data_IF_198365709064
#
_entry.id   IF_198365709064
#
_cell.length_a   1.000
_cell.length_b   1.000
_cell.length_c   1.000
_cell.angle_alpha   90.00
_cell.angle_beta   90.00
_cell.angle_gamma   90.00
#
_symmetry.space_group_name_H-M   'P 1'
#
loop_
_entity.id
_entity.type
_entity.pdbx_description
1 polymer ?
#
# COMPACT_ATOMS: atom_id res chain seq x y z
N UNK A 1 -5.91 -31.05 11.08
CA UNK A 1 -5.81 -30.57 9.81
C UNK A 1 -6.38 -29.10 9.28
N UNK A 2 -5.95 -27.91 9.98
CA UNK A 2 -6.81 -26.66 10.35
C UNK A 2 -5.82 -25.94 9.15
N UNK A 3 -6.72 -25.63 8.41
CA UNK A 3 -6.55 -24.77 7.33
C UNK A 3 -5.97 -23.23 7.47
N UNK A 4 -4.91 -22.61 8.03
CA UNK A 4 -4.80 -21.51 8.43
C UNK A 4 -5.24 -20.27 6.80
N UNK A 5 -6.15 -20.31 6.59
CA UNK A 5 -6.31 -18.88 5.59
C UNK A 5 -5.71 -17.18 6.57
N UNK A 6 -4.22 -17.46 5.87
CA UNK A 6 -4.02 -16.11 6.15
C UNK A 6 -4.86 -15.12 5.46
N UNK A 7 -5.33 -14.22 6.38
CA UNK A 7 -6.43 -13.61 5.44
C UNK A 7 -5.41 -11.97 5.38
N UNK A 8 -4.86 -11.77 3.92
CA UNK A 8 -3.75 -11.12 3.25
C UNK A 8 -4.53 -9.63 3.84
N UNK A 9 -4.72 -8.86 4.96
CA UNK A 9 -4.68 -7.28 5.23
C UNK A 9 -4.08 -6.77 3.93
N UNK A 10 -4.57 -5.64 3.75
CA UNK A 10 -4.04 -4.92 2.66
C UNK A 10 -2.92 -4.29 2.99
N UNK A 11 -2.43 -3.92 4.55
CA UNK A 11 -1.24 -3.89 4.78
C UNK A 11 0.52 -4.66 4.57
N UNK A 12 -0.48 -6.34 4.66
CA UNK A 12 0.79 -6.85 4.28
C UNK A 12 1.15 -6.85 2.26
N UNK A 13 0.09 -7.01 1.80
CA UNK A 13 0.21 -6.68 0.83
C UNK A 13 1.14 -6.01 0.19
N UNK A 14 0.98 -4.64 0.94
CA UNK A 14 1.83 -3.31 0.83
C UNK A 14 2.95 -3.33 1.10
N UNK A 15 3.19 -4.40 2.57
CA UNK A 15 4.78 -4.48 2.73
C UNK A 15 5.45 -5.65 2.31
N UNK A 16 4.44 -6.92 1.41
CA UNK A 16 5.06 -7.34 1.06
C UNK A 16 5.43 -6.73 -0.86
N UNK A 17 4.88 -5.94 -1.28
CA UNK A 17 4.99 -5.22 -2.46
C UNK A 17 5.93 -4.42 -2.11
N UNK A 18 6.17 -3.73 -1.33
CA UNK A 18 7.46 -2.54 -0.96
C UNK A 18 8.68 -3.68 -0.39
N UNK A 19 8.52 -4.94 -0.16
CA UNK A 19 9.89 -5.55 0.09
C UNK A 19 10.02 -6.57 -1.28
N UNK A 20 9.25 -6.44 -1.93
CA UNK A 20 9.60 -6.83 -3.31
C UNK A 20 10.13 -6.17 -4.04
N UNK A 21 9.79 -4.73 -3.86
CA UNK A 21 10.15 -3.34 -4.40
C UNK A 21 12.08 -3.36 -4.31
N UNK A 22 11.87 -3.53 -2.95
CA UNK A 22 13.31 -3.89 -2.39
C UNK A 22 14.34 -4.67 -2.80
N UNK A 23 13.99 -6.06 -3.37
CA UNK A 23 14.71 -6.64 -3.91
C UNK A 23 15.17 -6.82 -5.44
N UNK A 24 14.25 -5.84 -6.26
CA UNK A 24 14.43 -5.85 -7.47
C UNK A 24 15.64 -5.50 -7.30
N UNK A 25 16.89 -5.64 -8.09
CA UNK A 25 17.91 -4.96 -8.82
C UNK A 25 18.10 -4.12 -9.12
N UNK A 26 18.66 -3.05 -8.56
CA UNK A 26 18.25 -1.48 -9.67
C UNK A 26 19.03 -2.05 -11.30
N UNK A 27 18.42 -2.16 -11.98
CA UNK A 27 18.66 -2.39 -13.58
C UNK A 27 18.95 -0.81 -13.89
N UNK A 28 20.65 -0.71 -13.88
CA UNK A 28 21.34 0.47 -14.11
C UNK A 28 20.70 0.77 -15.88
N UNK A 29 20.18 1.71 -16.16
CA UNK A 29 20.31 1.82 -17.40
C UNK A 29 21.61 2.59 -17.82
N UNK A 30 22.62 1.51 -18.46
CA UNK A 30 23.50 1.63 -19.01
C UNK A 30 23.80 2.59 -20.16
N UNK A 31 24.05 3.53 -20.62
CA UNK A 31 24.10 4.27 -21.64
C UNK A 31 24.67 3.81 -23.04
N UNK A 32 24.36 3.49 -24.57
CA UNK A 32 24.47 2.81 -25.29
C UNK A 32 26.18 3.33 -25.60
N UNK A 33 26.98 2.30 -25.21
CA UNK A 33 28.17 2.87 -26.01
C UNK A 33 28.19 2.28 -27.50
N UNK A 34 28.51 3.44 -28.55
CA UNK A 34 28.14 3.33 -29.73
C UNK A 34 28.63 2.16 -30.73
N UNK A 35 28.57 1.49 -30.19
CA UNK A 35 29.29 -0.08 -31.19
C UNK A 35 27.58 -0.42 -31.09
N UNK A 36 27.22 -0.88 -32.32
CA UNK A 36 26.10 -1.46 -32.91
C UNK A 36 26.01 -2.98 -32.54
N UNK A 37 24.97 -3.55 -31.86
CA UNK A 37 24.40 -5.20 -31.34
C UNK A 37 25.15 -5.97 -32.07
N UNK A 38 25.57 -5.79 -33.55
CA UNK A 38 25.15 -6.29 -34.67
C UNK A 38 26.88 -7.24 -35.11
N UNK A 39 27.67 -6.59 -34.21
CA UNK A 39 29.32 -6.96 -33.95
C UNK A 39 29.31 -7.99 -32.87
N UNK A 40 28.43 -8.65 -32.60
CA UNK A 40 28.40 -9.50 -31.62
C UNK A 40 27.59 -10.93 -32.14
N UNK A 41 26.62 -10.83 -33.15
CA UNK A 41 26.55 -12.03 -33.68
C UNK A 41 27.21 -13.32 -33.76
N UNK A 42 26.90 -14.17 -34.04
CA UNK A 42 27.36 -16.21 -33.86
C UNK A 42 28.74 -15.71 -32.63
N UNK A 43 28.28 -14.68 -31.56
CA UNK A 43 29.61 -14.89 -30.39
C UNK A 43 28.39 -15.61 -29.27
N UNK A 44 28.41 -15.11 -27.86
CA UNK A 44 28.09 -15.22 -26.96
C UNK A 44 26.84 -14.87 -26.63
N UNK A 45 25.74 -14.98 -25.80
CA UNK A 45 24.94 -14.52 -25.15
C UNK A 45 25.07 -13.42 -24.18
N UNK A 46 26.16 -13.65 -23.31
CA UNK A 46 26.88 -12.83 -22.44
C UNK A 46 27.78 -11.74 -23.22
N UNK A 47 28.32 -12.02 -24.03
CA UNK A 47 28.66 -10.69 -24.90
C UNK A 47 28.10 -9.72 -25.56
N UNK A 48 26.38 -10.68 -26.24
CA UNK A 48 25.92 -9.66 -26.83
C UNK A 48 24.57 -8.43 -25.77
N UNK A 49 24.53 -9.31 -24.59
CA UNK A 49 23.56 -8.39 -23.36
C UNK A 49 24.72 -7.85 -22.70
N UNK A 50 25.46 -7.63 -22.60
CA UNK A 50 26.27 -6.34 -21.77
C UNK A 50 25.62 -5.59 -21.72
N UNK A 51 25.14 -4.69 -23.32
CA UNK A 51 24.40 -3.88 -23.41
C UNK A 51 22.58 -4.28 -23.17
N UNK A 52 22.32 -3.48 -22.41
CA UNK A 52 20.69 -3.28 -22.25
C UNK A 52 19.44 -3.26 -23.73
N UNK A 53 20.14 -2.72 -24.67
CA UNK A 53 20.16 -2.04 -25.56
C UNK A 53 19.85 -3.01 -26.79
N UNK A 54 20.55 -4.26 -26.30
CA UNK A 54 20.37 -5.71 -27.42
C UNK A 54 19.88 -6.80 -27.37
N UNK A 55 19.62 -7.52 -28.01
CA UNK A 55 18.94 -8.39 -28.20
C UNK A 55 19.48 -9.56 -28.70
N UNK A 56 19.62 -10.40 -27.69
CA UNK A 56 19.66 -12.38 -27.92
C UNK A 56 19.15 -13.25 -28.69
N UNK A 57 19.00 -13.67 -30.08
CA UNK A 57 17.98 -14.64 -30.30
C UNK A 57 18.67 -16.14 -30.08
N UNK A 58 18.80 -16.87 -29.63
CA UNK A 58 19.17 -18.36 -29.57
C UNK A 58 19.06 -19.18 -30.62
N UNK A 59 17.90 -18.86 -31.74
CA UNK A 59 17.93 -19.60 -32.73
C UNK A 59 18.48 -19.63 -33.91
N UNK A 60 18.86 -18.10 -34.23
CA UNK A 60 19.79 -18.43 -34.99
C UNK A 60 21.13 -17.47 -34.66
N UNK A 61 21.42 -17.32 -33.47
CA UNK A 61 23.05 -16.70 -32.89
C UNK A 61 23.01 -15.87 -33.19
N UNK A 62 21.75 -14.66 -33.21
CA UNK A 62 21.55 -13.24 -33.79
C UNK A 62 21.88 -12.39 -32.92
N UNK A 63 22.72 -11.29 -32.23
CA UNK A 63 22.70 -9.77 -31.31
C UNK A 63 22.25 -9.16 -32.22
N UNK A 64 20.87 -8.17 -32.28
CA UNK A 64 20.76 -7.02 -32.70
C UNK A 64 20.01 -6.19 -31.54
N UNK A 65 19.95 -4.62 -31.88
CA UNK A 65 19.92 -3.40 -31.60
C UNK A 65 18.10 -3.03 -31.44
N UNK A 66 17.48 -3.36 -29.99
CA UNK A 66 16.55 -3.63 -29.57
C UNK A 66 15.84 -2.52 -28.72
N UNK A 67 15.12 -1.85 -28.15
CA UNK A 67 14.37 -1.20 -29.77
C UNK A 67 14.08 0.12 -29.37
N UNK A 68 14.21 1.17 -30.33
CA UNK A 68 13.83 2.53 -29.85
C UNK A 68 12.24 3.27 -30.28
N UNK A 69 11.52 2.12 -30.71
CA UNK A 69 10.18 2.19 -31.65
C UNK A 69 9.02 1.28 -31.88
N UNK A 70 9.53 -0.31 -31.38
CA UNK A 70 8.42 -0.77 -31.59
C UNK A 70 8.80 -1.68 -29.40
N UNK A 71 7.82 -2.11 -29.09
CA UNK A 71 7.80 -2.46 -27.73
C UNK A 71 7.94 -4.21 -27.98
N UNK A 72 7.79 -4.68 -28.96
CA UNK A 72 7.87 -6.07 -29.12
C UNK A 72 8.71 -6.28 -30.43
N UNK A 73 9.75 -7.73 -30.19
CA UNK A 73 10.50 -8.17 -31.57
C UNK A 73 9.49 -8.33 -32.36
N UNK A 74 9.04 -8.57 -33.82
CA UNK A 74 8.52 -8.77 -34.60
C UNK A 74 8.94 -10.50 -34.90
N UNK A 75 7.83 -11.52 -34.41
CA UNK A 75 8.10 -12.94 -34.33
C UNK A 75 8.92 -13.27 -36.30
N UNK A 76 8.69 -12.86 -37.13
CA UNK A 76 9.88 -12.88 -37.87
C UNK A 76 11.59 -12.72 -37.95
N UNK A 77 11.50 -12.13 -36.60
CA UNK A 77 13.32 -11.82 -35.99
C UNK A 77 13.51 -12.75 -35.28
N UNK A 78 13.11 -12.99 -34.47
CA UNK A 78 13.09 -14.17 -32.98
C UNK A 78 11.74 -14.63 -32.79
N UNK A 79 11.16 -15.76 -32.52
CA UNK A 79 10.44 -16.06 -31.87
C UNK A 79 10.60 -15.81 -30.29
N UNK A 80 9.21 -15.33 -29.84
CA UNK A 80 9.12 -14.92 -28.18
C UNK A 80 9.79 -15.42 -27.11
N UNK A 81 9.50 -16.71 -27.63
CA UNK A 81 10.37 -17.65 -26.69
C UNK A 81 12.03 -17.94 -26.36
N UNK A 82 12.51 -17.77 -27.73
CA UNK A 82 13.81 -18.24 -27.97
C UNK A 82 15.00 -16.62 -28.03
N UNK A 83 14.27 -15.67 -27.50
CA UNK A 83 14.46 -14.22 -27.25
C UNK A 83 15.03 -13.41 -25.92
N UNK A 84 16.40 -12.85 -25.85
CA UNK A 84 16.74 -12.69 -24.42
C UNK A 84 17.11 -11.54 -24.40
N UNK A 85 16.93 -10.55 -23.13
CA UNK A 85 17.25 -9.37 -23.34
C UNK A 85 17.48 -8.98 -21.87
N UNK A 86 18.27 -8.58 -21.61
CA UNK A 86 19.40 -7.82 -20.47
C UNK A 86 20.18 -9.05 -19.66
N UNK A 87 19.54 -10.27 -19.56
CA UNK A 87 20.08 -11.32 -19.02
C UNK A 87 19.74 -12.78 -20.08
N UNK A 88 20.52 -13.48 -20.08
CA UNK A 88 20.25 -15.12 -21.04
C UNK A 88 19.70 -16.03 -20.02
N UNK A 89 19.45 -16.24 -18.81
CA UNK A 89 18.77 -17.19 -18.44
C UNK A 89 17.44 -16.76 -18.87
N UNK A 90 16.54 -16.16 -18.69
CA UNK A 90 15.15 -15.50 -18.49
C UNK A 90 14.85 -15.11 -20.02
N UNK A 91 14.13 -15.96 -20.84
CA UNK A 91 13.57 -15.84 -21.77
C UNK A 91 12.43 -14.29 -22.20
N UNK A 92 12.26 -13.67 -23.08
CA UNK A 92 11.44 -12.26 -23.56
C UNK A 92 10.12 -12.54 -22.97
N UNK A 93 9.32 -13.73 -23.04
CA UNK A 93 7.99 -14.68 -22.64
C UNK A 93 7.99 -14.38 -21.18
N UNK A 94 8.63 -15.23 -20.90
CA UNK A 94 8.59 -15.07 -19.23
C UNK A 94 9.06 -13.69 -18.72
N UNK A 95 9.50 -12.71 -19.06
CA UNK A 95 9.95 -11.77 -18.39
C UNK A 95 8.33 -10.45 -18.94
N UNK A 96 8.02 -10.78 -19.62
CA UNK A 96 6.45 -9.96 -19.95
C UNK A 96 5.60 -10.89 -18.70
N UNK A 97 5.71 -11.79 -18.90
CA UNK A 97 4.37 -12.77 -18.05
C UNK A 97 4.62 -12.52 -16.39
N UNK A 98 6.03 -12.35 -16.34
CA UNK A 98 6.07 -11.66 -14.87
C UNK A 98 5.95 -10.01 -14.21
N UNK A 99 6.38 -9.47 -15.34
CA UNK A 99 5.39 -7.74 -15.22
C UNK A 99 4.05 -7.60 -15.35
N UNK A 100 3.96 -8.25 -15.63
CA UNK A 100 2.05 -8.57 -16.30
C UNK A 100 1.21 -9.06 -14.78
N UNK A 101 1.70 -10.54 -14.17
CA UNK A 101 1.62 -10.25 -13.05
C UNK A 101 2.09 -9.31 -11.66
N UNK A 102 3.05 -9.19 -11.79
CA UNK A 102 3.20 -7.72 -10.85
C UNK A 102 2.63 -6.45 -11.10
N UNK A 103 2.41 -6.16 -11.99
CA UNK A 103 1.83 -5.21 -12.45
C UNK A 103 0.34 -5.08 -12.20
N UNK A 104 -0.01 -6.92 -12.69
CA UNK A 104 -1.68 -6.70 -12.37
C UNK A 104 -2.34 -6.90 -11.01
N UNK A 105 -0.95 -7.85 -10.14
CA UNK A 105 -1.16 -7.97 -8.62
C UNK A 105 -1.48 -6.89 -7.78
N UNK A 106 -0.49 -5.90 -8.24
CA UNK A 106 -0.68 -4.37 -7.44
C UNK A 106 -1.81 -3.61 -7.95
N UNK A 107 -2.34 -3.39 -9.77
CA UNK A 107 -3.77 -3.02 -9.74
C UNK A 107 -4.92 -3.59 -9.22
N UNK A 108 -4.93 -4.78 -8.80
CA UNK A 108 -5.89 -5.69 -8.53
C UNK A 108 -6.11 -4.80 -7.12
N UNK A 109 -4.67 -5.34 -6.29
CA UNK A 109 -4.68 -4.88 -4.73
C UNK A 109 -5.07 -3.49 -4.54
N UNK A 110 -4.97 -2.75 -5.51
CA UNK A 110 -5.64 -1.02 -5.04
C UNK A 110 -6.95 -1.13 -5.37
N UNK A 111 -7.07 -2.42 -6.61
CA UNK A 111 -9.14 -2.07 -7.03
C UNK A 111 -9.25 -2.73 -5.60
N UNK A 112 -8.98 -3.28 -5.15
CA UNK A 112 -9.50 -4.11 -3.70
C UNK A 112 -9.71 -3.07 -2.81
N UNK A 113 -8.50 -2.84 -2.68
CA UNK A 113 -8.20 -1.75 -1.24
C UNK A 113 -9.27 -0.65 -1.74
N UNK A 114 -9.71 -0.02 -2.72
CA UNK A 114 -9.81 1.57 -2.76
C UNK A 114 -11.84 1.13 -2.60
N UNK A 115 -12.00 -0.45 -3.59
CA UNK A 115 -13.17 -0.49 -3.58
C UNK A 115 -13.62 -1.12 -1.90
N UNK A 116 -13.09 -1.90 -1.48
CA UNK A 116 -13.31 -2.12 0.22
C UNK A 116 -13.41 -1.08 1.48
N UNK A 117 -11.84 -0.11 1.03
CA UNK A 117 -12.11 0.59 2.62
C UNK A 117 -13.13 2.12 2.28
N UNK A 118 -13.16 2.46 0.45
CA UNK A 118 -13.80 3.79 0.16
C UNK A 118 -15.06 3.33 0.48
N UNK A 119 -15.49 2.01 -0.02
CA UNK A 119 -16.93 1.93 0.29
C UNK A 119 -17.54 1.96 2.07
N UNK A 120 -16.64 1.21 2.72
CA UNK A 120 -17.13 0.72 3.61
C UNK A 120 -16.58 1.94 4.89
N UNK A 121 -16.12 3.44 4.61
CA UNK A 121 -16.44 4.95 4.61
C UNK A 121 -17.13 5.20 4.19
N UNK A 122 -17.86 5.27 2.97
CA UNK A 122 -19.26 6.02 2.94
C UNK A 122 -20.55 5.56 3.54
N UNK A 123 -20.68 3.81 3.92
CA UNK A 123 -21.33 3.34 4.70
C UNK A 123 -21.22 3.88 6.51
N UNK A 124 -19.92 4.71 6.30
CA UNK A 124 -20.01 5.41 7.95
C UNK A 124 -19.96 6.64 8.14
N UNK A 125 -20.99 6.96 7.40
CA UNK A 125 -21.78 9.11 7.64
C UNK A 125 -22.00 8.29 9.03
N UNK A 126 -21.91 9.26 10.09
CA UNK A 126 -22.47 9.24 11.42
C UNK A 126 -23.76 8.93 10.99
N UNK A 127 -24.12 7.65 11.44
CA UNK A 127 -25.59 7.21 10.63
C UNK A 127 -26.79 8.50 11.92
N UNK A 128 -27.87 8.90 11.10
CA UNK A 128 -28.71 9.37 11.90
C UNK A 128 -29.15 8.88 13.57
N UNK A 129 -29.03 7.71 13.63
CA UNK A 129 -29.37 6.79 14.79
C UNK A 129 -27.82 7.47 15.49
N UNK A 130 -26.67 7.54 15.20
CA UNK A 130 -25.70 7.72 16.28
C UNK A 130 -25.77 9.38 16.84
N UNK A 131 -26.41 10.19 16.03
CA UNK A 131 -26.86 11.59 15.96
C UNK A 131 -27.76 11.83 17.08
N UNK A 132 -28.70 11.09 17.21
CA UNK A 132 -29.89 10.61 17.89
C UNK A 132 -29.23 10.16 19.04
N UNK A 133 -28.83 9.45 19.36
CA UNK A 133 -27.56 8.47 20.31
C UNK A 133 -26.59 9.61 21.13
N UNK A 134 -26.17 10.49 20.41
CA UNK A 134 -25.75 11.66 21.30
C UNK A 134 -26.35 12.75 21.70
N UNK A 135 -27.85 12.75 21.23
CA UNK A 135 -28.59 13.68 22.28
C UNK A 135 -29.37 13.15 23.24
N UNK A 136 -29.68 12.04 23.21
CA UNK A 136 -30.24 10.82 24.17
C UNK A 136 -29.09 11.45 25.65
N UNK A 137 -27.61 10.54 25.02
CA UNK A 137 -26.92 10.70 26.17
C UNK A 137 -26.33 12.09 26.66
N UNK A 138 -26.17 13.03 25.53
CA UNK A 138 -26.57 14.54 26.76
C UNK A 138 -27.85 15.30 27.52
N UNK A 139 -28.71 14.65 26.93
CA UNK A 139 -30.01 14.78 27.85
C UNK A 139 -30.07 13.77 28.98
N UNK A 140 -29.59 12.86 29.25
CA UNK A 140 -29.18 12.00 30.46
C UNK A 140 -28.39 12.68 31.40
N UNK A 141 -27.36 12.89 30.53
CA UNK A 141 -26.46 13.93 31.67
C UNK A 141 -26.85 14.83 32.03
N UNK A 142 -27.46 16.04 31.25
CA UNK A 142 -27.86 16.95 31.89
C UNK A 142 -29.18 16.68 32.95
N UNK A 143 -29.68 15.62 32.98
CA UNK A 143 -30.91 15.35 34.11
C UNK A 143 -29.99 15.17 35.39
N UNK A 144 -28.97 14.58 35.20
CA UNK A 144 -27.90 13.58 36.39
C UNK A 144 -27.39 14.70 37.10
N UNK A 145 -27.07 15.73 36.21
CA UNK A 145 -26.58 17.13 36.81
C UNK A 145 -27.33 18.01 37.31
N UNK A 146 -28.16 18.14 36.86
CA UNK A 146 -29.57 18.72 37.67
C UNK A 146 -29.63 18.15 38.81
N UNK A 147 -29.93 16.83 39.28
CA UNK A 147 -30.52 16.18 40.50
C UNK A 147 -29.13 16.23 41.24
N UNK A 148 -28.16 16.35 40.74
CA UNK A 148 -26.62 16.78 41.47
C UNK A 148 -26.66 18.12 42.11
N UNK A 149 -26.54 18.95 41.53
CA UNK A 149 -27.33 20.56 41.77
C UNK A 149 -27.87 20.76 42.70
N UNK A 150 -28.92 20.34 42.25
CA UNK A 150 -30.36 20.33 43.48
C UNK A 150 -29.79 19.49 44.68
N UNK A 151 -29.53 18.40 44.68
CA UNK A 151 -29.42 17.38 45.88
C UNK A 151 -27.77 18.42 46.68
N UNK A 152 -26.63 19.46 45.87
CA UNK A 152 -25.91 19.64 46.64
C UNK A 152 -26.74 21.29 47.18
N UNK A 153 -27.40 21.87 46.23
CA UNK A 153 -27.49 23.29 46.83
C UNK A 153 -28.89 23.00 48.18
N UNK A 154 -29.61 22.07 48.05
CA UNK A 154 -29.91 21.26 49.34
C UNK A 154 -29.33 21.21 50.80
N UNK A 155 -28.40 20.56 50.43
CA UNK A 155 -27.17 20.03 51.30
C UNK A 155 -27.02 21.34 52.05
N UNK A 156 -26.24 22.38 51.07
CA UNK A 156 -25.61 23.37 51.15
C UNK A 156 -26.61 24.54 51.63
N UNK A 157 -27.65 24.50 51.75
CA UNK A 157 -28.51 25.44 52.44
C UNK A 157 -29.19 25.02 53.70
N UNK A 158 -29.14 23.64 54.14
CA UNK A 158 -29.54 22.65 55.36
C UNK A 158 -27.91 23.22 55.99
N UNK A 159 -26.65 23.01 55.34
CA UNK A 159 -25.60 23.47 56.18
C UNK A 159 -25.21 24.76 56.62
N UNK A 160 -26.27 25.60 56.16
CA UNK A 160 -26.01 27.40 56.13
C UNK A 160 -27.27 27.62 57.37
N UNK A 161 -28.39 26.73 57.56
CA UNK A 161 -29.69 26.80 58.05
C UNK A 161 -29.05 26.08 59.69
N UNK A 162 -28.32 25.84 59.89
CA UNK A 162 -27.93 24.89 61.40
C UNK A 162 -26.49 25.72 61.56
N UNK A 163 -25.69 26.73 61.09
CA UNK A 163 -24.92 27.15 61.51
C UNK A 163 -23.57 26.58 61.04
N UNK A 164 -23.47 25.39 60.32
CA UNK A 164 -22.09 24.36 60.18
C UNK A 164 -21.35 25.05 58.92
N UNK A 165 -21.84 26.59 58.46
CA UNK A 165 -20.76 27.58 57.89
C UNK A 165 -20.20 28.14 58.85
N UNK A 166 -19.71 27.61 59.48
CA UNK A 166 -18.35 28.20 60.29
C UNK A 166 -17.15 28.54 59.43
N UNK A 167 -17.14 30.07 59.53
CA UNK A 167 -16.07 30.86 58.91
C UNK A 167 -14.95 30.30 58.68
N UNK A 168 -14.45 30.95 57.19
CA UNK A 168 -12.71 30.78 56.85
C UNK A 168 -11.86 29.85 58.38
N UNK A 169 -11.43 28.23 57.84
CA UNK A 169 -10.61 28.42 59.02
C UNK A 169 -9.11 29.10 59.27
N UNK A 170 -9.06 29.63 60.39
CA UNK A 170 -8.39 30.87 60.87
C UNK A 170 -6.83 30.00 61.11
N UNK A 171 -6.58 28.77 60.72
CA UNK A 171 -5.48 28.13 60.66
C UNK A 171 -5.03 27.78 59.42
N UNK A 172 -5.14 28.05 58.48
CA UNK A 172 -4.79 27.89 57.18
C UNK A 172 -3.23 28.74 56.83
N UNK A 173 -2.75 29.95 57.51
CA UNK A 173 -1.48 30.45 57.51
C UNK A 173 -0.60 29.76 58.18
N UNK A 174 -0.18 28.58 57.98
CA UNK A 174 1.78 28.53 58.43
C UNK A 174 2.30 27.59 56.90
#
# INVERSE_FOLDING_TARGET
MASAALGLTPRWVMLLGAALLLLLPVASAQEPTGVGCSLYTNRSCEECLRNVSCLWCNENKACVDYPVRKILPPASLCKLSSARWGVCWVNFEALIITMSVLGGSVLLGITVCCCCCCRRKKSRKPDKSDERAIREQEERRVRQEERRAEMKSRHDEIRKKYGLFKEQNPYEKF
#
